data_IF_448276288551
#
_entry.id   IF_448276288551
#
_cell.length_a   1.000
_cell.length_b   1.000
_cell.length_c   1.000
_cell.angle_alpha   90.00
_cell.angle_beta   90.00
_cell.angle_gamma   90.00
#
_symmetry.space_group_name_H-M   'P 1'
#
loop_
_entity.id
_entity.type
_entity.pdbx_description
1 polymer ?
#
# COMPACT_ATOMS: atom_id res chain seq x y z
N UNK A 1 33.64 -80.45 104.91
CA UNK A 1 32.03 -80.50 105.15
C UNK A 1 31.33 -79.51 104.69
N UNK A 2 30.23 -79.64 104.37
CA UNK A 2 28.97 -79.52 104.10
C UNK A 2 29.31 -77.96 103.21
N UNK A 3 28.81 -78.23 101.75
CA UNK A 3 27.66 -77.68 101.13
C UNK A 3 27.18 -76.74 101.62
N UNK A 4 25.99 -75.46 101.45
CA UNK A 4 25.10 -74.83 100.78
C UNK A 4 24.95 -73.76 100.28
N UNK A 5 24.58 -73.83 98.92
CA UNK A 5 23.97 -72.96 97.91
C UNK A 5 22.59 -72.06 98.61
N UNK A 6 22.73 -70.66 98.11
CA UNK A 6 21.67 -70.02 98.19
C UNK A 6 21.82 -69.51 96.87
N UNK A 7 21.18 -69.82 95.86
CA UNK A 7 21.16 -69.46 94.44
C UNK A 7 19.97 -68.13 94.75
N UNK A 8 20.19 -66.69 94.68
CA UNK A 8 19.23 -65.57 94.94
C UNK A 8 18.52 -65.02 93.30
N UNK A 9 17.64 -65.92 93.15
CA UNK A 9 16.78 -65.72 91.72
C UNK A 9 16.16 -63.96 92.11
N UNK A 10 17.27 -63.47 91.07
CA UNK A 10 16.64 -61.77 90.75
C UNK A 10 15.48 -61.86 89.60
N UNK A 11 14.58 -61.56 89.46
CA UNK A 11 13.34 -61.71 88.25
C UNK A 11 14.28 -60.28 87.68
N UNK A 12 14.16 -60.60 86.18
CA UNK A 12 14.42 -59.91 85.23
C UNK A 12 12.85 -59.49 84.85
N UNK A 13 12.61 -57.99 84.94
CA UNK A 13 11.35 -57.71 84.81
C UNK A 13 12.15 -56.84 83.13
N UNK A 14 11.18 -57.59 82.64
CA UNK A 14 11.34 -57.24 81.11
C UNK A 14 10.29 -56.18 81.11
N UNK A 15 11.12 -54.90 81.13
CA UNK A 15 10.43 -53.75 80.60
C UNK A 15 9.87 -53.37 79.24
N UNK A 16 9.25 -54.46 78.37
CA UNK A 16 8.86 -54.20 77.40
C UNK A 16 8.24 -52.54 77.38
N UNK A 17 8.93 -51.81 76.35
CA UNK A 17 8.50 -50.67 75.84
C UNK A 17 7.79 -50.85 74.81
N UNK A 18 6.66 -50.68 75.02
CA UNK A 18 5.97 -50.69 73.64
C UNK A 18 6.00 -49.51 73.37
N UNK A 19 6.46 -49.08 72.25
CA UNK A 19 6.64 -48.02 71.50
C UNK A 19 4.70 -47.75 71.41
N UNK A 20 4.38 -47.14 71.94
CA UNK A 20 3.30 -46.60 71.88
C UNK A 20 3.55 -45.46 70.53
N UNK A 21 3.47 -46.14 69.48
CA UNK A 21 2.70 -45.11 68.47
C UNK A 21 2.40 -44.18 68.36
N UNK A 22 2.85 -42.53 68.45
CA UNK A 22 2.10 -41.49 68.59
C UNK A 22 0.88 -41.60 67.70
N UNK A 23 -0.58 -41.21 68.05
CA UNK A 23 -1.51 -41.33 67.39
C UNK A 23 -1.65 -40.12 66.60
N UNK A 24 -1.10 -40.13 64.99
CA UNK A 24 -1.79 -39.31 63.95
C UNK A 24 -2.73 -38.23 64.68
N UNK A 25 -2.18 -36.92 64.96
CA UNK A 25 -2.91 -35.91 65.43
C UNK A 25 -2.72 -34.85 64.05
N UNK A 26 -4.17 -34.05 64.11
CA UNK A 26 -4.08 -32.96 63.04
C UNK A 26 -3.20 -31.91 62.91
N UNK A 27 -2.66 -31.89 63.71
CA UNK A 27 -1.00 -30.91 63.75
C UNK A 27 0.37 -31.59 63.61
N UNK A 28 -0.03 -33.15 63.37
CA UNK A 28 0.94 -34.13 62.90
C UNK A 28 1.51 -33.67 61.41
N UNK A 29 3.03 -33.32 61.12
CA UNK A 29 3.82 -33.20 59.86
C UNK A 29 2.92 -33.75 58.83
N UNK A 30 2.75 -34.91 58.90
CA UNK A 30 2.13 -36.07 57.78
C UNK A 30 0.55 -35.43 57.63
N UNK A 31 -0.06 -34.77 58.47
CA UNK A 31 -1.31 -34.58 58.35
C UNK A 31 -1.34 -32.89 57.54
N UNK A 32 -0.51 -32.19 58.44
CA UNK A 32 -0.56 -30.85 57.79
C UNK A 32 -0.11 -31.05 56.13
N UNK A 33 0.82 -31.87 55.63
CA UNK A 33 1.61 -31.87 54.48
C UNK A 33 0.44 -32.55 53.67
N UNK A 34 -0.08 -33.39 54.11
CA UNK A 34 -1.53 -33.88 53.45
C UNK A 34 -2.47 -32.98 52.94
N UNK A 35 -2.57 -32.13 53.80
CA UNK A 35 -3.94 -31.16 54.35
C UNK A 35 -3.24 -29.93 52.99
N UNK A 36 -2.13 -29.64 53.04
CA UNK A 36 -1.39 -28.28 52.14
C UNK A 36 -1.69 -29.35 50.94
N UNK A 37 -1.20 -30.97 50.55
CA UNK A 37 -1.47 -31.07 48.87
C UNK A 37 -2.58 -30.87 48.83
N UNK A 38 -3.68 -31.32 49.72
CA UNK A 38 -5.03 -31.20 49.06
C UNK A 38 -5.57 -29.98 49.08
N UNK A 39 -5.11 -28.68 49.67
CA UNK A 39 -5.53 -27.57 49.03
C UNK A 39 -5.37 -27.04 47.39
N UNK A 40 -3.90 -27.73 47.70
CA UNK A 40 -3.49 -27.69 46.21
C UNK A 40 -3.90 -28.13 44.94
N UNK A 41 -4.15 -29.64 45.29
CA UNK A 41 -4.99 -30.44 44.43
C UNK A 41 -6.54 -29.66 44.11
N UNK A 42 -7.17 -29.71 45.27
CA UNK A 42 -8.34 -28.42 44.77
C UNK A 42 -8.36 -27.52 44.28
N UNK A 43 -7.18 -26.86 44.21
CA UNK A 43 -7.14 -25.28 43.69
C UNK A 43 -6.24 -25.83 42.21
N UNK A 44 -5.98 -26.39 42.26
CA UNK A 44 -5.31 -27.33 40.55
C UNK A 44 -6.87 -27.51 39.44
N UNK A 45 -7.90 -28.15 40.48
CA UNK A 45 -9.30 -28.95 40.12
C UNK A 45 -9.92 -27.12 39.45
N UNK A 46 -9.90 -26.83 40.82
CA UNK A 46 -10.79 -25.17 40.36
C UNK A 46 -10.23 -24.47 39.14
N UNK A 47 -8.63 -24.26 39.26
CA UNK A 47 -7.76 -23.85 37.65
C UNK A 47 -7.91 -24.25 36.52
N UNK A 48 -8.34 -25.86 36.93
CA UNK A 48 -8.33 -25.72 34.93
C UNK A 48 -9.82 -25.68 34.76
N UNK A 49 -11.06 -25.69 35.92
CA UNK A 49 -12.52 -25.30 34.67
C UNK A 49 -12.44 -23.97 34.24
N UNK A 50 -10.91 -23.15 34.76
CA UNK A 50 -10.92 -21.73 34.33
C UNK A 50 -10.23 -21.47 33.12
N UNK A 51 -9.74 -22.58 33.24
CA UNK A 51 -8.03 -22.62 31.78
C UNK A 51 -8.14 -23.43 31.08
N UNK A 52 -9.75 -25.06 31.03
CA UNK A 52 -9.26 -25.94 30.19
C UNK A 52 -10.07 -25.51 28.37
N UNK A 53 -10.44 -24.39 28.30
CA UNK A 53 -11.24 -24.04 27.37
C UNK A 53 -9.59 -23.09 26.30
N UNK A 54 -8.65 -23.28 27.10
CA UNK A 54 -7.54 -22.62 26.61
C UNK A 54 -6.38 -23.57 25.93
N UNK A 55 -6.28 -23.97 24.67
CA UNK A 55 -5.82 -25.70 23.91
C UNK A 55 -4.54 -25.25 24.26
N UNK A 56 -3.61 -24.71 24.67
CA UNK A 56 -2.39 -24.18 24.43
C UNK A 56 -1.98 -24.08 26.13
N UNK A 57 -2.99 -24.03 27.38
CA UNK A 57 -3.11 -24.73 28.43
C UNK A 57 -2.55 -25.66 29.01
N UNK A 58 -1.01 -26.22 29.47
CA UNK A 58 -1.31 -27.83 29.67
C UNK A 58 -1.46 -27.83 31.06
N UNK A 59 -1.52 -29.16 31.88
CA UNK A 59 -1.45 -29.22 33.12
C UNK A 59 0.09 -28.86 33.95
N UNK A 60 0.95 -28.81 33.31
CA UNK A 60 2.50 -28.70 33.26
C UNK A 60 2.19 -26.81 33.94
N UNK A 61 1.69 -26.28 32.80
CA UNK A 61 1.41 -24.74 32.79
C UNK A 61 0.80 -24.44 34.16
N UNK A 62 -0.24 -24.84 34.84
CA UNK A 62 -1.18 -24.59 35.68
C UNK A 62 -0.75 -25.32 37.04
N UNK A 63 0.27 -26.32 36.75
CA UNK A 63 1.16 -26.98 37.85
C UNK A 63 2.27 -26.06 39.05
N UNK A 64 2.78 -25.10 37.51
CA UNK A 64 3.93 -24.08 37.85
C UNK A 64 3.13 -22.72 37.98
N UNK A 65 1.94 -22.66 37.50
CA UNK A 65 1.53 -21.06 37.76
C UNK A 65 0.75 -21.25 39.61
N UNK A 66 0.54 -22.68 39.97
CA UNK A 66 0.31 -22.62 41.45
C UNK A 66 1.56 -23.10 42.33
N UNK A 67 2.80 -23.43 41.78
CA UNK A 67 3.87 -23.03 42.29
C UNK A 67 4.51 -21.89 42.84
N UNK A 68 3.76 -21.23 42.01
CA UNK A 68 4.21 -19.59 42.56
C UNK A 68 3.38 -19.19 43.62
N UNK A 69 2.37 -20.09 44.30
CA UNK A 69 1.55 -19.51 45.20
C UNK A 69 2.39 -20.86 46.19
N UNK A 70 2.30 -20.15 47.46
CA UNK A 70 2.61 -20.68 49.01
C UNK A 70 1.47 -20.93 49.88
N UNK A 71 1.26 -22.10 49.92
CA UNK A 71 0.22 -22.37 51.33
C UNK A 71 1.23 -22.58 52.63
N UNK A 72 0.87 -21.82 53.41
CA UNK A 72 1.02 -22.49 54.75
C UNK A 72 0.01 -22.26 56.14
N UNK A 73 -0.08 -23.12 56.45
CA UNK A 73 -0.91 -23.67 57.81
C UNK A 73 -0.27 -22.89 59.29
N UNK A 74 -0.94 -22.52 59.91
CA UNK A 74 -0.83 -22.45 62.02
C UNK A 74 -2.33 -22.65 62.35
N UNK A 75 -2.66 -22.29 63.40
CA UNK A 75 -3.68 -22.79 64.18
C UNK A 75 -4.83 -23.57 64.28
N UNK A 76 -3.71 -24.70 63.81
CA UNK A 76 -4.31 -26.30 63.82
C UNK A 76 -4.74 -26.69 65.36
N UNK A 77 -6.43 -27.04 64.88
CA UNK A 77 -7.33 -27.55 66.05
C UNK A 77 -8.00 -28.75 65.94
N UNK A 78 -8.20 -29.70 66.82
CA UNK A 78 -8.93 -30.88 66.16
C UNK A 78 -10.15 -30.31 67.16
N UNK A 79 -11.17 -30.60 66.09
CA UNK A 79 -13.12 -29.89 66.86
C UNK A 79 -13.63 -31.10 67.19
N UNK A 80 -13.40 -32.54 66.39
CA UNK A 80 -13.77 -33.67 66.98
C UNK A 80 -12.93 -35.43 66.82
N UNK A 81 -13.11 -36.37 67.82
CA UNK A 81 -12.46 -37.06 67.44
C UNK A 81 -13.57 -38.17 67.45
N UNK A 82 -13.67 -38.92 66.50
CA UNK A 82 -15.19 -39.77 66.75
C UNK A 82 -14.18 -41.22 67.57
N UNK A 83 -15.22 -41.61 68.37
CA UNK A 83 -14.38 -42.84 69.10
C UNK A 83 -14.82 -44.00 68.36
N UNK A 84 -15.19 -44.00 67.80
CA UNK A 84 -15.62 -45.29 66.38
C UNK A 84 -14.53 -45.74 65.30
N UNK A 85 -14.12 -44.39 65.05
CA UNK A 85 -13.30 -43.95 64.06
C UNK A 85 -12.16 -43.46 63.99
N UNK A 86 -11.36 -43.64 63.22
CA UNK A 86 -9.81 -43.40 63.30
C UNK A 86 -9.59 -41.38 62.53
N UNK A 87 -10.91 -41.45 62.55
CA UNK A 87 -11.22 -40.34 61.41
C UNK A 87 -11.10 -38.80 63.00
N UNK A 88 -10.41 -37.81 62.53
CA UNK A 88 -10.69 -36.19 63.19
C UNK A 88 -11.25 -35.59 61.79
N UNK A 89 -11.96 -34.73 62.99
CA UNK A 89 -12.54 -33.29 62.47
C UNK A 89 -11.15 -32.00 62.54
N UNK A 90 -10.53 -31.51 61.65
CA UNK A 90 -9.89 -30.43 61.83
C UNK A 90 -10.18 -29.19 61.86
N UNK A 91 -9.08 -27.76 62.19
CA UNK A 91 -9.72 -26.73 61.26
C UNK A 91 -7.93 -26.03 61.77
N UNK A 92 -8.11 -25.57 60.64
CA UNK A 92 -6.78 -24.90 60.72
C UNK A 92 -6.65 -23.21 60.05
N UNK A 93 -5.95 -22.35 60.22
CA UNK A 93 -5.87 -20.95 59.61
C UNK A 93 -4.91 -21.19 58.46
N UNK A 94 -5.13 -21.26 57.11
CA UNK A 94 -4.61 -21.17 55.84
C UNK A 94 -3.99 -19.79 55.44
N UNK A 95 -2.84 -19.35 55.07
CA UNK A 95 -2.06 -18.41 54.75
C UNK A 95 -1.98 -18.67 52.83
N UNK A 96 -2.09 -18.32 52.30
CA UNK A 96 -2.07 -17.81 50.53
C UNK A 96 -1.38 -16.91 50.40
N UNK A 97 0.37 -17.46 50.03
CA UNK A 97 1.35 -16.04 49.30
C UNK A 97 1.82 -15.82 48.45
N UNK A 98 1.75 -14.85 47.57
CA UNK A 98 2.12 -14.57 46.55
C UNK A 98 3.44 -14.08 46.32
N UNK A 99 4.36 -14.18 45.56
CA UNK A 99 5.31 -12.61 45.72
C UNK A 99 4.94 -11.63 45.31
N UNK A 100 5.70 -10.72 45.73
CA UNK A 100 5.32 -9.34 46.05
C UNK A 100 4.59 -8.25 44.50
N UNK A 101 5.84 -9.00 44.09
CA UNK A 101 5.82 -8.65 42.50
C UNK A 101 4.69 -8.75 41.17
N UNK A 102 4.75 -10.32 41.54
CA UNK A 102 3.75 -11.08 40.51
C UNK A 102 2.24 -10.84 41.14
N UNK A 103 1.98 -10.53 42.42
CA UNK A 103 0.84 -10.27 42.83
C UNK A 103 0.29 -8.62 42.37
N UNK A 104 1.49 -7.50 42.47
CA UNK A 104 0.95 -5.95 42.17
C UNK A 104 1.21 -6.31 40.60
N UNK A 105 1.57 -6.90 39.56
CA UNK A 105 1.36 -7.62 38.63
C UNK A 105 -0.07 -7.75 38.00
N UNK A 106 -0.41 -8.85 38.49
CA UNK A 106 -1.48 -9.35 38.23
C UNK A 106 -2.85 -8.55 38.92
N UNK A 107 -2.29 -7.71 39.66
CA UNK A 107 -3.38 -6.73 40.21
C UNK A 107 -3.49 -5.91 39.47
N UNK A 108 -2.43 -4.52 38.80
CA UNK A 108 -2.53 -4.28 37.87
C UNK A 108 -2.91 -4.78 36.47
N UNK A 109 -3.43 -5.64 35.71
CA UNK A 109 -3.47 -6.21 35.08
C UNK A 109 -5.16 -6.79 35.05
N UNK A 110 -5.29 -7.07 35.99
CA UNK A 110 -6.89 -7.28 36.99
C UNK A 110 -7.55 -5.56 36.20
N UNK A 111 -7.02 -4.81 37.04
CA UNK A 111 -7.67 -3.75 36.99
C UNK A 111 -7.61 -3.41 35.44
N UNK A 112 -6.60 -2.95 34.81
CA UNK A 112 -6.76 -2.91 33.33
C UNK A 112 -7.16 -3.32 32.44
N UNK A 113 -7.31 -4.43 32.02
CA UNK A 113 -7.60 -6.00 31.26
C UNK A 113 -9.01 -6.41 31.59
N UNK A 114 -8.97 -6.25 33.28
CA UNK A 114 -10.32 -6.93 33.70
C UNK A 114 -11.81 -6.04 33.81
N UNK A 115 -10.91 -4.93 34.23
CA UNK A 115 -12.01 -3.72 34.81
C UNK A 115 -12.12 -4.60 36.59
N UNK A 116 -11.68 -5.35 37.16
CA UNK A 116 -11.78 -5.89 38.48
C UNK A 116 -10.60 -5.65 39.10
N UNK A 117 -11.02 -5.63 40.62
CA UNK A 117 -10.35 -5.22 41.18
C UNK A 117 -9.96 -6.34 42.41
N UNK A 118 -8.65 -6.83 42.05
CA UNK A 118 -8.00 -8.13 42.92
C UNK A 118 -8.18 -8.83 44.27
N UNK A 119 -8.22 -7.69 44.79
CA UNK A 119 -8.47 -7.12 46.48
C UNK A 119 -9.90 -7.68 47.11
N UNK A 120 -10.48 -6.60 46.48
CA UNK A 120 -12.27 -7.07 46.52
C UNK A 120 -12.90 -8.45 45.42
N UNK A 121 -11.99 -8.98 44.91
CA UNK A 121 -12.46 -10.67 44.97
C UNK A 121 -12.26 -11.84 45.84
N UNK A 122 -11.21 -11.31 46.41
CA UNK A 122 -10.33 -11.93 47.57
C UNK A 122 -11.30 -11.49 48.58
N UNK A 123 -11.75 -10.80 48.54
CA UNK A 123 -12.61 -10.40 50.22
C UNK A 123 -14.30 -10.90 49.93
N UNK A 124 -14.39 -11.23 48.72
CA UNK A 124 -15.72 -11.68 48.09
C UNK A 124 -15.72 -13.28 48.66
N UNK A 125 -14.51 -13.64 48.62
CA UNK A 125 -14.31 -14.89 49.07
C UNK A 125 -13.71 -15.02 50.69
N UNK A 126 -14.42 -14.28 51.50
CA UNK A 126 -13.96 -14.26 52.37
C UNK A 126 -12.70 -14.77 53.21
N UNK A 127 -11.51 -14.48 52.56
CA UNK A 127 -10.20 -14.12 52.17
C UNK A 127 -10.11 -12.94 53.05
N UNK A 128 -9.49 -12.91 54.40
CA UNK A 128 -8.77 -12.08 55.54
C UNK A 128 -7.56 -11.29 54.46
N UNK A 129 -7.41 -10.12 53.68
CA UNK A 129 -6.03 -10.03 52.91
C UNK A 129 -5.03 -9.36 54.07
N UNK A 130 -3.71 -9.57 53.93
CA UNK A 130 -2.66 -8.38 54.33
C UNK A 130 -1.43 -8.24 53.13
N UNK A 131 -1.60 -6.82 52.38
CA UNK A 131 -1.31 -7.07 51.45
C UNK A 131 -1.00 -8.34 50.22
N UNK A 132 -0.09 -8.82 49.69
CA UNK A 132 -0.01 -9.82 49.09
C UNK A 132 -0.05 -11.63 49.93
N UNK A 133 -0.96 -11.76 50.91
CA UNK A 133 -1.05 -12.60 51.65
C UNK A 133 -2.87 -12.76 51.92
N UNK A 134 -3.30 -13.89 52.29
CA UNK A 134 -4.58 -14.23 52.10
C UNK A 134 -5.03 -15.02 53.03
N UNK A 135 -5.79 -14.80 53.92
CA UNK A 135 -5.79 -16.11 55.18
C UNK A 135 -7.27 -16.37 55.51
N UNK A 136 -7.67 -17.51 55.11
CA UNK A 136 -8.84 -18.20 55.87
C UNK A 136 -8.70 -19.52 56.74
N UNK A 137 -9.61 -19.44 57.50
CA UNK A 137 -9.87 -20.90 58.23
C UNK A 137 -10.71 -21.76 57.71
N UNK A 138 -9.88 -23.29 57.21
CA UNK A 138 -10.86 -23.90 56.94
C UNK A 138 -10.80 -25.08 57.43
N UNK A 139 -12.15 -25.56 57.40
CA UNK A 139 -12.05 -27.58 58.10
C UNK A 139 -11.57 -28.36 57.03
N UNK A 140 -11.47 -29.44 57.74
CA UNK A 140 -10.78 -30.61 56.89
C UNK A 140 -10.72 -31.93 58.10
N UNK A 141 -11.34 -33.47 57.01
CA UNK A 141 -10.70 -33.90 58.32
C UNK A 141 -9.59 -35.04 57.18
N UNK A 142 -9.23 -36.05 58.90
CA UNK A 142 -8.04 -36.53 58.71
C UNK A 142 -8.18 -37.66 59.19
N UNK A 143 -7.66 -39.16 58.23
CA UNK A 143 -8.11 -40.06 58.85
C UNK A 143 -6.54 -40.96 58.48
N UNK A 144 -5.84 -41.53 59.26
CA UNK A 144 -4.72 -42.31 58.85
C UNK A 144 -5.40 -43.88 58.15
N UNK A 145 -4.14 -44.10 57.98
CA UNK A 145 -4.34 -45.42 57.00
C UNK A 145 -3.90 -46.90 58.39
N UNK A 146 -4.12 -47.86 58.01
CA UNK A 146 -3.83 -48.44 59.08
C UNK A 146 -2.32 -48.78 59.25
N UNK A 147 -1.47 -48.68 58.48
CA UNK A 147 0.07 -49.05 58.69
C UNK A 147 0.16 -47.96 59.42
N UNK A 148 -0.31 -46.57 59.79
CA UNK A 148 -0.23 -45.31 59.81
C UNK A 148 1.16 -44.77 59.56
N UNK A 149 1.16 -44.61 57.80
CA UNK A 149 2.59 -44.30 57.19
C UNK A 149 1.88 -42.92 56.49
N UNK A 150 0.70 -42.84 55.97
CA UNK A 150 0.20 -41.66 55.10
C UNK A 150 -1.56 -41.49 55.46
N UNK A 151 -2.10 -40.75 55.41
CA UNK A 151 -2.89 -40.18 56.05
C UNK A 151 -4.35 -39.92 55.17
N UNK A 152 -5.37 -39.98 54.59
CA UNK A 152 -6.28 -39.62 53.77
C UNK A 152 -6.91 -38.07 54.50
N UNK A 153 -7.20 -36.65 53.44
CA UNK A 153 -7.44 -35.71 53.78
C UNK A 153 -8.18 -35.67 53.03
N UNK A 154 -9.73 -34.74 53.40
CA UNK A 154 -10.92 -34.71 52.73
C UNK A 154 -10.89 -33.09 52.82
N UNK A 155 -10.96 -31.88 52.06
CA UNK A 155 -11.08 -31.10 51.93
C UNK A 155 -12.44 -30.67 51.58
N UNK A 156 -13.52 -29.65 52.13
CA UNK A 156 -14.88 -29.12 51.41
C UNK A 156 -14.47 -28.25 50.59
N UNK A 157 -15.13 -27.71 49.52
CA UNK A 157 -14.56 -26.55 48.41
C UNK A 157 -14.10 -25.33 49.86
N UNK A 158 -13.44 -24.49 49.69
CA UNK A 158 -12.77 -23.35 50.48
C UNK A 158 -12.20 -22.55 49.79
N UNK A 159 -12.28 -21.25 50.79
CA UNK A 159 -11.96 -19.99 50.17
C UNK A 159 -10.38 -19.63 49.49
N UNK A 160 -9.65 -20.56 50.22
CA UNK A 160 -7.82 -20.39 50.30
C UNK A 160 -7.23 -21.34 48.78
N UNK A 161 -7.93 -22.79 48.14
CA UNK A 161 -8.09 -23.01 47.01
C UNK A 161 -8.85 -22.46 45.87
N UNK A 162 -9.77 -21.86 46.23
CA UNK A 162 -10.44 -20.73 45.22
C UNK A 162 -9.68 -19.77 45.22
N UNK A 163 -9.42 -18.99 45.86
CA UNK A 163 -8.78 -17.57 45.53
C UNK A 163 -7.01 -18.09 45.02
N UNK A 164 -6.73 -19.17 45.68
CA UNK A 164 -5.14 -19.34 44.86
C UNK A 164 -5.43 -20.13 43.17
N UNK A 165 -6.71 -20.43 43.36
CA UNK A 165 -6.90 -20.74 41.37
C UNK A 165 -7.51 -19.83 40.46
N UNK A 166 -7.92 -18.67 41.10
CA UNK A 166 -8.29 -17.38 40.43
C UNK A 166 -6.78 -16.43 40.30
N UNK A 167 -5.76 -16.52 41.37
CA UNK A 167 -4.92 -15.71 40.92
C UNK A 167 -3.75 -16.66 39.94
N UNK A 168 -3.70 -18.08 40.37
CA UNK A 168 -2.99 -18.86 39.34
C UNK A 168 -3.63 -18.97 37.90
N UNK A 169 -5.13 -18.60 37.65
CA UNK A 169 -5.73 -18.30 36.36
C UNK A 169 -5.36 -16.86 35.65
N UNK A 170 -5.39 -16.05 36.74
CA UNK A 170 -4.47 -14.52 36.14
C UNK A 170 -2.84 -15.27 35.64
N UNK A 171 -2.19 -15.67 36.47
CA UNK A 171 -0.54 -16.19 35.67
C UNK A 171 -0.90 -16.65 34.56
N UNK A 172 -1.98 -17.35 34.64
CA UNK A 172 -2.14 -18.53 33.28
C UNK A 172 -2.45 -17.58 31.92
N UNK A 173 -3.71 -16.72 32.01
CA UNK A 173 -4.11 -16.40 30.75
C UNK A 173 -3.45 -14.52 30.74
N UNK A 174 -2.78 -14.25 31.50
CA UNK A 174 -2.58 -12.65 31.02
C UNK A 174 -1.34 -13.15 29.92
N UNK A 175 -0.33 -13.76 29.81
CA UNK A 175 0.31 -13.92 28.77
C UNK A 175 -0.14 -14.15 27.42
N UNK A 176 -1.49 -15.28 27.58
CA UNK A 176 -2.24 -16.07 26.64
C UNK A 176 -2.71 -14.69 25.29
N UNK A 177 -3.61 -13.93 26.93
CA UNK A 177 -4.38 -12.61 25.92
C UNK A 177 -3.32 -11.29 25.45
N UNK A 178 -2.11 -11.41 26.22
CA UNK A 178 -0.81 -10.25 25.54
C UNK A 178 -0.83 -10.98 23.69
N UNK A 179 0.04 -12.48 24.01
CA UNK A 179 0.05 -12.80 22.63
C UNK A 179 -0.55 -12.98 21.74
N UNK A 180 -1.81 -13.16 22.08
CA UNK A 180 -3.54 -12.75 21.46
C UNK A 180 -3.43 -11.72 20.55
N UNK A 181 -3.29 -10.36 21.35
CA UNK A 181 -3.44 -8.97 21.26
C UNK A 181 -2.35 -8.80 20.18
N UNK A 182 -0.82 -9.00 20.20
CA UNK A 182 0.15 -8.93 19.35
C UNK A 182 0.03 -9.33 18.42
N UNK A 183 -0.78 -10.41 18.17
CA UNK A 183 -0.89 -11.30 16.71
C UNK A 183 -2.03 -10.74 15.71
N UNK A 184 -3.04 -10.10 16.62
CA UNK A 184 -4.32 -9.63 16.06
C UNK A 184 -3.23 -7.97 15.30
N UNK A 185 -2.35 -7.86 16.79
CA UNK A 185 -2.29 -6.09 15.81
C UNK A 185 -1.47 -6.38 14.61
N UNK A 186 -0.19 -7.31 14.59
CA UNK A 186 0.33 -7.72 13.49
C UNK A 186 -0.50 -8.29 12.34
N UNK A 187 -1.85 -8.74 12.53
CA UNK A 187 -2.51 -9.48 11.19
C UNK A 187 -2.68 -7.73 10.73
N UNK A 188 -3.53 -7.05 11.63
CA UNK A 188 -4.53 -5.93 11.05
C UNK A 188 -2.65 -4.81 10.58
N UNK A 189 -1.56 -4.76 10.79
CA UNK A 189 -0.76 -4.22 9.76
C UNK A 189 -0.37 -4.76 9.02
N UNK A 190 0.06 -6.32 9.18
CA UNK A 190 0.20 -6.97 7.53
C UNK A 190 -1.24 -6.70 6.41
N UNK A 191 -2.35 -7.21 6.92
CA UNK A 191 -3.65 -6.64 5.99
C UNK A 191 -3.86 -5.50 5.47
N UNK A 192 -3.25 -3.72 6.72
CA UNK A 192 -2.88 -2.41 5.97
C UNK A 192 -1.87 -2.64 5.25
N UNK A 193 -0.81 -2.64 5.11
CA UNK A 193 0.41 -2.59 4.37
C UNK A 193 0.19 -3.61 3.05
N UNK A 194 -0.26 -4.54 3.08
CA UNK A 194 -0.89 -5.46 1.75
C UNK A 194 -1.88 -4.66 0.71
N UNK A 195 -2.69 -4.10 1.72
CA UNK A 195 -3.47 -2.91 0.87
C UNK A 195 -2.97 -1.89 0.19
N UNK A 196 -2.39 -1.33 1.36
CA UNK A 196 -1.56 -0.13 1.03
C UNK A 196 -0.84 -0.47 -0.48
N UNK A 197 0.25 -1.27 -0.14
CA UNK A 197 0.93 -2.30 -1.32
C UNK A 197 -0.20 -2.08 -2.68
N UNK A 198 -1.23 -2.73 -2.62
CA UNK A 198 -2.57 -2.90 -3.49
C UNK A 198 -2.79 -1.62 -4.45
N UNK A 199 -2.58 -0.69 -3.23
CA UNK A 199 -3.12 0.61 -3.77
C UNK A 199 -2.19 0.94 -5.09
N UNK A 200 -0.94 1.26 -4.17
CA UNK A 200 0.38 1.47 -5.27
C UNK A 200 0.36 1.00 -6.03
N UNK A 201 0.29 -0.01 -6.53
CA UNK A 201 0.27 -1.15 -7.91
C UNK A 201 -0.38 -0.71 -8.36
N UNK A 202 -1.72 -0.39 -8.41
CA UNK A 202 -2.86 0.14 -9.10
C UNK A 202 -2.36 1.61 -9.51
N UNK A 203 -2.43 2.19 -8.65
CA UNK A 203 -1.89 4.07 -8.97
C UNK A 203 -0.95 3.64 -10.03
N UNK A 204 0.28 3.03 -9.77
CA UNK A 204 0.93 2.41 -10.76
C UNK A 204 0.83 2.28 -12.25
N UNK A 205 0.09 1.48 -12.22
CA UNK A 205 -0.66 1.00 -13.32
C UNK A 205 -1.72 1.75 -14.19
N UNK A 206 -2.37 2.26 -13.53
CA UNK A 206 -3.09 3.89 -14.04
C UNK A 206 -2.37 4.61 -15.07
N UNK A 207 -1.21 4.93 -13.70
CA UNK A 207 -0.25 6.02 -14.41
C UNK A 207 0.39 5.65 -15.67
N UNK A 208 0.43 4.62 -15.88
CA UNK A 208 1.50 3.75 -17.16
C UNK A 208 0.58 3.92 -18.04
N UNK A 209 -0.62 3.46 -17.87
CA UNK A 209 -1.77 3.48 -18.76
C UNK A 209 -1.96 4.92 -19.44
N UNK A 210 -2.09 5.74 -18.57
CA UNK A 210 -2.45 6.76 -19.37
C UNK A 210 -1.49 7.58 -19.66
N UNK A 211 0.11 7.34 -19.14
CA UNK A 211 1.21 7.67 -20.16
C UNK A 211 0.87 6.99 -21.92
N UNK A 212 0.60 5.86 -21.80
CA UNK A 212 0.81 5.00 -22.71
C UNK A 212 -0.28 5.65 -23.48
N UNK A 213 -1.20 5.85 -23.51
CA UNK A 213 -2.74 6.52 -23.90
C UNK A 213 -2.33 7.49 -24.64
N UNK A 214 -1.36 8.85 -24.07
CA UNK A 214 -0.81 10.40 -23.75
C UNK A 214 0.50 10.04 -25.02
N UNK A 215 1.16 8.81 -25.07
CA UNK A 215 1.84 8.98 -25.92
C UNK A 215 1.33 8.35 -27.76
N UNK A 216 0.44 7.07 -27.78
CA UNK A 216 -0.48 6.68 -28.49
C UNK A 216 -1.38 8.37 -29.53
N UNK A 217 -2.00 9.23 -28.44
CA UNK A 217 -2.78 10.33 -29.15
C UNK A 217 -1.60 11.23 -29.50
N UNK A 218 -0.20 11.34 -28.91
CA UNK A 218 0.47 12.14 -29.82
C UNK A 218 0.84 11.51 -30.77
N UNK A 219 1.39 10.24 -31.15
CA UNK A 219 1.89 9.76 -32.25
C UNK A 219 0.92 10.40 -33.63
N UNK A 220 -0.44 10.04 -33.27
CA UNK A 220 -1.67 10.23 -34.12
C UNK A 220 -1.54 11.47 -34.22
N UNK A 221 -1.23 12.70 -33.55
CA UNK A 221 -1.28 14.19 -34.03
C UNK A 221 -0.06 14.02 -34.87
N UNK A 222 0.97 13.52 -34.63
CA UNK A 222 2.47 13.73 -35.65
C UNK A 222 2.17 12.70 -37.17
N UNK A 223 1.25 11.94 -36.78
CA UNK A 223 1.02 11.62 -38.24
C UNK A 223 -0.32 11.98 -39.12
N UNK A 224 -1.35 12.96 -38.05
CA UNK A 224 -1.99 13.83 -38.99
C UNK A 224 -1.75 15.12 -39.60
N UNK A 225 -0.32 15.55 -38.58
CA UNK A 225 0.35 16.92 -39.15
C UNK A 225 0.89 16.47 -40.31
N UNK A 226 1.92 14.86 -40.42
CA UNK A 226 2.67 14.60 -41.82
C UNK A 226 1.88 14.90 -42.69
N UNK A 227 0.75 14.29 -42.36
CA UNK A 227 -0.61 14.06 -43.59
C UNK A 227 -0.65 15.68 -44.27
N UNK A 228 -1.06 16.05 -43.42
CA UNK A 228 -1.93 17.81 -43.32
C UNK A 228 -0.25 18.66 -44.09
N UNK A 229 1.01 18.34 -44.12
CA UNK A 229 1.66 18.65 -44.64
C UNK A 229 2.04 18.57 -46.19
N UNK A 230 1.86 16.94 -46.44
CA UNK A 230 1.95 16.17 -47.41
C UNK A 230 0.61 16.94 -48.52
N UNK A 231 -0.38 17.12 -47.82
CA UNK A 231 -1.45 17.65 -48.80
C UNK A 231 -1.01 18.97 -49.03
N UNK A 232 -0.72 19.88 -48.16
CA UNK A 232 -0.44 21.70 -48.61
C UNK A 232 0.85 20.93 -49.34
N UNK A 233 1.87 20.40 -49.71
CA UNK A 233 3.09 20.25 -50.46
C UNK A 233 2.61 20.16 -52.07
N UNK A 234 1.32 19.28 -52.09
CA UNK A 234 1.14 18.97 -53.20
C UNK A 234 -0.11 19.88 -54.05
N UNK A 235 -0.60 20.92 -52.77
CA UNK A 235 -1.33 21.66 -53.67
C UNK A 235 -0.41 22.91 -53.55
N UNK A 236 0.39 23.45 -53.27
CA UNK A 236 1.15 24.23 -53.36
C UNK A 236 2.41 23.95 -54.67
N UNK A 237 2.63 23.02 -54.43
CA UNK A 237 3.28 22.32 -56.66
C UNK A 237 2.23 22.35 -57.57
N UNK A 238 1.09 21.91 -57.44
CA UNK A 238 0.27 22.16 -58.08
C UNK A 238 -0.43 23.88 -58.46
N UNK A 239 -0.47 24.76 -57.77
CA UNK A 239 -0.77 25.90 -57.82
C UNK A 239 0.82 26.37 -58.77
N UNK A 240 2.05 26.01 -58.13
CA UNK A 240 2.98 26.55 -58.84
C UNK A 240 3.34 26.66 -60.64
N UNK A 241 2.47 24.95 -60.49
CA UNK A 241 2.32 24.36 -62.03
C UNK A 241 1.50 25.31 -63.07
N UNK A 242 0.44 25.27 -62.28
CA UNK A 242 -0.53 26.08 -62.88
C UNK A 242 -0.34 27.94 -63.21
N UNK A 243 0.55 27.88 -62.53
CA UNK A 243 0.98 29.77 -62.38
C UNK A 243 2.22 29.60 -63.12
N UNK A 244 3.03 28.63 -63.62
CA UNK A 244 3.96 28.37 -64.70
C UNK A 244 3.38 28.01 -66.05
N UNK A 245 2.56 27.35 -66.19
CA UNK A 245 1.69 27.34 -67.60
C UNK A 245 0.93 28.68 -68.12
N UNK A 246 0.32 29.54 -67.09
CA UNK A 246 -0.11 30.57 -67.18
C UNK A 246 0.70 31.77 -67.56
N UNK A 247 2.29 31.85 -67.42
CA UNK A 247 3.20 32.78 -67.57
C UNK A 247 3.89 31.95 -68.81
N UNK A 248 3.76 30.47 -69.37
CA UNK A 248 4.66 30.70 -70.60
C UNK A 248 3.42 30.62 -71.59
N UNK A 249 2.04 30.98 -71.34
CA UNK A 249 0.75 30.90 -72.43
C UNK A 249 0.94 32.54 -72.93
N UNK A 250 1.21 33.08 -71.42
CA UNK A 250 1.34 34.29 -71.74
C UNK A 250 2.58 35.15 -72.61
N UNK A 251 3.67 34.79 -72.36
CA UNK A 251 4.92 35.11 -72.65
C UNK A 251 4.85 34.22 -74.39
N UNK A 252 4.29 33.32 -75.31
CA UNK A 252 4.04 32.40 -76.32
C UNK A 252 3.20 33.77 -77.26
N UNK A 253 2.10 34.19 -76.30
CA UNK A 253 1.39 34.93 -77.08
C UNK A 253 2.13 36.38 -77.29
N UNK A 254 2.99 36.62 -76.03
CA UNK A 254 3.75 38.17 -76.60
C UNK A 254 4.48 38.12 -77.37
N UNK A 255 5.29 37.05 -77.84
CA UNK A 255 6.31 37.04 -78.87
C UNK A 255 5.30 36.27 -80.54
N UNK A 256 4.47 36.16 -80.40
CA UNK A 256 3.43 35.48 -81.49
C UNK A 256 3.03 37.65 -82.20
N UNK A 257 2.37 37.75 -81.03
CA UNK A 257 2.03 38.99 -81.50
C UNK A 257 3.18 40.09 -81.56
N UNK A 258 4.10 39.99 -81.34
CA UNK A 258 5.57 40.69 -81.83
C UNK A 258 5.46 40.40 -83.20
N UNK A 259 6.00 39.31 -83.44
CA UNK A 259 5.90 38.60 -84.86
C UNK A 259 5.51 39.36 -86.16
N UNK A 260 3.80 39.27 -85.56
CA UNK A 260 2.69 39.75 -86.92
C UNK A 260 3.30 40.97 -86.78
N UNK A 261 2.94 41.94 -85.83
CA UNK A 261 3.51 43.33 -86.02
C UNK A 261 4.51 43.85 -86.46
N UNK A 262 5.86 42.82 -86.51
CA UNK A 262 7.53 43.04 -87.19
C UNK A 262 6.85 42.56 -88.99
N UNK A 263 6.06 41.70 -89.45
CA UNK A 263 5.99 40.89 -90.64
C UNK A 263 4.90 42.39 -91.53
N UNK A 264 3.67 42.74 -90.42
CA UNK A 264 3.07 43.72 -90.53
C UNK A 264 3.84 44.84 -90.80
N UNK A 265 4.58 45.60 -90.38
CA UNK A 265 5.56 46.37 -90.63
C UNK A 265 6.34 46.43 -91.83
N UNK A 266 7.08 44.99 -91.74
CA UNK A 266 7.59 44.90 -93.33
C UNK A 266 7.32 44.85 -94.44
N UNK A 267 6.24 44.39 -94.48
CA UNK A 267 5.21 44.34 -95.38
C UNK A 267 4.65 45.99 -96.24
N UNK A 268 4.01 46.73 -94.95
CA UNK A 268 3.60 48.28 -95.10
C UNK A 268 5.26 48.89 -96.10
N UNK A 269 6.11 48.82 -94.89
CA UNK A 269 7.46 49.50 -95.28
C UNK A 269 7.92 49.43 -97.13
N UNK A 270 7.43 47.73 -97.46
CA UNK A 270 7.85 47.39 -99.00
C UNK A 270 6.95 47.82 -99.87
N UNK A 271 5.57 48.01 -99.46
CA UNK A 271 4.57 48.37 -100.43
C UNK A 271 4.78 50.24 -100.40
N UNK A 272 5.29 51.04 -99.34
CA UNK A 272 5.76 51.93 -99.76
C UNK A 272 6.31 52.44 -100.27
N UNK A 273 8.07 51.67 -100.25
CA UNK A 273 8.95 51.99 -100.54
C UNK A 273 8.63 51.28 -102.72
N UNK A 274 7.63 50.53 -102.78
CA UNK A 274 7.71 50.18 -104.32
C UNK A 274 6.63 50.94 -104.81
N UNK A 275 5.27 51.98 -104.12
CA UNK A 275 4.44 52.74 -104.56
C UNK A 275 5.41 54.35 -104.82
N UNK A 276 6.49 54.41 -103.81
CA UNK A 276 7.44 55.45 -104.06
C UNK A 276 7.81 55.48 -105.33
N UNK A 277 8.77 54.13 -105.57
CA UNK A 277 9.70 54.18 -106.90
C UNK A 277 8.60 54.33 -107.85
N UNK A 278 7.61 53.80 -107.91
CA UNK A 278 7.35 54.02 -109.33
C UNK A 278 6.41 55.01 -109.95
N UNK A 279 6.50 56.53 -109.10
CA UNK A 279 6.24 57.86 -108.83
C UNK A 279 7.24 58.04 -110.18
N UNK A 280 6.59 59.42 -110.97
CA UNK A 280 7.84 59.83 -112.23
C UNK A 280 8.88 60.39 -111.09
N UNK A 281 10.15 60.78 -112.02
CA UNK A 281 10.99 61.53 -111.52
C UNK A 281 10.61 62.76 -111.11
N UNK A 282 9.46 63.58 -111.51
CA UNK A 282 9.05 65.25 -111.20
C UNK A 282 8.18 65.02 -109.51
N UNK A 283 6.73 64.05 -110.00
CA UNK A 283 6.14 63.71 -108.41
C UNK A 283 6.83 63.14 -107.27
N UNK A 284 8.30 62.78 -107.35
CA UNK A 284 9.16 62.34 -106.58
C UNK A 284 9.69 63.63 -105.84
N UNK A 285 10.46 64.35 -106.78
CA UNK A 285 10.99 65.85 -107.00
C UNK A 285 10.09 66.77 -105.73
N UNK A 286 9.12 67.20 -106.08
CA UNK A 286 7.62 67.43 -105.67
C UNK A 286 7.46 66.96 -104.28
N UNK A 287 7.55 65.63 -104.00
CA UNK A 287 7.23 65.21 -102.55
C UNK A 287 8.02 64.98 -101.63
N UNK A 288 9.40 65.63 -102.06
CA UNK A 288 10.27 64.36 -101.35
C UNK A 288 10.81 65.40 -99.38
N UNK A 289 10.32 67.14 -99.95
CA UNK A 289 10.68 67.44 -98.60
C UNK A 289 9.02 66.75 -97.31
N UNK A 290 8.08 67.24 -98.31
CA UNK A 290 6.78 66.65 -97.76
C UNK A 290 7.41 64.90 -97.13
N UNK A 291 7.65 64.15 -97.71
CA UNK A 291 7.87 62.58 -97.55
C UNK A 291 9.26 62.20 -96.24
N UNK A 292 10.17 63.53 -96.28
CA UNK A 292 11.13 63.73 -95.10
C UNK A 292 10.64 63.76 -93.89
N UNK A 293 9.98 65.14 -93.99
CA UNK A 293 9.07 65.34 -92.70
C UNK A 293 7.92 64.46 -92.01
N UNK A 294 7.18 63.66 -92.74
CA UNK A 294 6.64 62.44 -92.73
C UNK A 294 7.33 61.45 -91.71
N UNK A 295 7.98 60.88 -92.40
CA UNK A 295 9.05 60.09 -91.89
C UNK A 295 9.54 60.32 -90.25
N UNK A 296 10.12 61.70 -89.99
CA UNK A 296 10.40 62.06 -89.12
C UNK A 296 9.07 62.18 -87.71
N UNK A 297 7.75 62.41 -88.40
CA UNK A 297 6.78 62.76 -87.54
C UNK A 297 6.29 61.51 -87.26
N UNK A 298 6.00 60.47 -88.31
CA UNK A 298 5.84 59.04 -87.48
C UNK A 298 7.04 58.45 -86.75
N UNK A 299 8.56 58.76 -86.71
CA UNK A 299 9.21 58.52 -85.89
C UNK A 299 8.99 58.84 -84.29
N UNK A 300 8.83 59.97 -84.41
CA UNK A 300 8.60 60.84 -83.25
C UNK A 300 6.94 60.22 -82.07
N UNK A 301 6.07 60.31 -83.25
CA UNK A 301 4.56 59.09 -82.79
C UNK A 301 4.83 57.83 -82.57
N UNK A 302 5.67 57.04 -83.25
CA UNK A 302 5.73 56.03 -83.03
C UNK A 302 7.00 55.32 -82.22
N UNK A 303 7.62 56.10 -81.81
CA UNK A 303 9.30 55.72 -81.26
C UNK A 303 10.26 55.63 -82.88
N UNK A 304 11.46 55.44 -82.47
CA UNK A 304 12.02 54.48 -83.30
C UNK A 304 11.94 53.37 -83.34
N UNK A 305 11.99 52.29 -84.58
CA UNK A 305 12.23 50.89 -84.65
C UNK A 305 13.62 50.38 -84.07
N UNK A 306 13.43 49.90 -82.85
CA UNK A 306 14.30 49.30 -81.87
C UNK A 306 14.22 47.54 -82.17
N UNK A 307 15.73 47.23 -81.57
CA UNK A 307 15.35 45.29 -81.23
C UNK A 307 15.42 45.56 -79.48
N UNK A 308 15.56 46.85 -78.82
CA UNK A 308 15.33 46.83 -77.12
C UNK A 308 14.21 47.39 -76.67
N UNK A 309 13.75 46.32 -75.97
CA UNK A 309 12.44 46.42 -75.19
C UNK A 309 11.93 44.96 -74.49
N UNK A 310 10.79 45.19 -74.11
CA UNK A 310 10.15 43.87 -74.27
C UNK A 310 9.04 43.33 -75.55
N UNK A 311 8.56 42.08 -75.47
CA UNK A 311 8.15 41.69 -77.01
C UNK A 311 6.60 42.65 -77.30
N UNK A 312 6.37 42.83 -76.00
CA UNK A 312 5.39 44.05 -75.86
C UNK A 312 5.57 45.50 -76.07
N UNK A 313 5.88 45.77 -76.07
CA UNK A 313 6.03 47.41 -75.82
C UNK A 313 7.19 47.59 -77.48
N UNK A 314 7.68 46.24 -78.22
CA UNK A 314 8.04 46.30 -79.08
C UNK A 314 7.18 46.26 -80.24
N UNK A 315 6.06 45.32 -79.94
CA UNK A 315 5.12 44.79 -80.55
C UNK A 315 3.96 46.26 -81.23
N UNK A 316 4.05 47.02 -80.31
CA UNK A 316 3.22 48.58 -80.15
C UNK A 316 4.18 49.23 -81.09
N UNK A 317 5.96 49.64 -81.06
CA UNK A 317 5.70 50.20 -82.33
C UNK A 317 5.97 49.76 -83.41
N UNK A 318 6.20 48.24 -83.36
CA UNK A 318 6.28 47.64 -84.84
C UNK A 318 4.48 47.93 -85.52
N UNK A 319 3.75 47.83 -85.18
CA UNK A 319 1.94 48.35 -85.55
C UNK A 319 2.00 49.29 -85.19
N UNK A 320 2.75 50.56 -84.36
CA UNK A 320 2.10 51.80 -84.86
C UNK A 320 2.76 51.97 -86.46
N UNK A 321 4.03 51.94 -86.43
CA UNK A 321 4.47 52.24 -87.84
C UNK A 321 3.85 51.49 -89.00
N UNK A 322 3.60 50.37 -89.00
CA UNK A 322 2.49 49.46 -90.00
C UNK A 322 1.64 50.25 -90.49
N UNK A 323 0.26 50.80 -89.29
CA UNK A 323 -0.46 51.44 -90.00
C UNK A 323 0.04 53.01 -90.33
N UNK A 324 0.70 53.45 -89.81
CA UNK A 324 1.37 54.93 -90.05
C UNK A 324 1.71 55.02 -91.41
N UNK A 325 2.05 54.00 -91.80
CA UNK A 325 2.66 53.55 -93.30
C UNK A 325 1.51 53.46 -94.12
N UNK A 326 0.88 52.13 -93.89
CA UNK A 326 -0.37 52.32 -94.78
C UNK A 326 -1.08 53.35 -95.03
N UNK A 327 -1.49 54.55 -93.97
CA UNK A 327 -2.64 55.88 -93.92
C UNK A 327 -1.71 56.42 -95.14
N UNK A 328 -0.22 56.30 -94.65
CA UNK A 328 0.88 57.31 -95.95
C UNK A 328 0.40 56.90 -97.70
N UNK A 329 0.56 55.26 -97.80
CA UNK A 329 0.17 55.08 -99.11
C UNK A 329 -0.64 55.62 -100.24
N UNK A 330 -1.34 55.46 -100.05
CA UNK A 330 -2.56 56.29 -100.76
C UNK A 330 -2.61 57.75 -101.41
N UNK A 331 -2.18 58.70 -100.65
CA UNK A 331 -1.32 59.75 -100.21
C UNK A 331 -0.18 60.07 -101.59
N UNK A 332 0.28 59.08 -101.68
CA UNK A 332 1.62 59.05 -102.62
C UNK A 332 1.01 58.58 -104.36
N UNK A 333 -0.20 59.45 -104.88
CA UNK A 333 -0.49 59.21 -105.85
C UNK A 333 -0.11 60.57 -106.87
#
# INVERSE_FOLDING_TARGET
MKLKYLVLFFPFVLAACGEKSETIGCSSDISTSGFIETLKKTAFEELSKETDNYGDVTNQIKRAALEEITFSTSDVITKSNDPNSTMKTCSAMVTVTVQPDTYQMLSDYSRTELNRNLDKMMDNLSLEQNANTFSARVDYTVQPTDDNKTVFVNIPRNAASTGAAFISALSVLKPIKEQQKLQHEQQQQAYAAEREKQLQEQALQEQQYQAEQLKLQQQQRQYDQQQIKMQQEQLQQQQQYQQQQYQAQQSQQAVMTLTQAKNDFLTADSDLNNRWQQLSSESRKALLLSQRQWIKNKDLICGKVTSQGTEAELAKIYACHAETIRSRIPELN
#
